data_IF_633843401518
#
_entry.id   IF_633843401518
#
_cell.length_a   1.000
_cell.length_b   1.000
_cell.length_c   1.000
_cell.angle_alpha   90.00
_cell.angle_beta   90.00
_cell.angle_gamma   90.00
#
_symmetry.space_group_name_H-M   'P 1'
#
loop_
_entity.id
_entity.type
_entity.pdbx_description
1 polymer ?
#
# COMPACT_ATOMS: atom_id res chain seq x y z
N UNK A 1 -6.65 -7.64 0.29
CA UNK A 1 -6.92 -6.65 1.45
C UNK A 1 -5.78 -5.75 1.34
N UNK A 2 -5.99 -4.18 0.81
CA UNK A 2 -4.68 -3.13 0.94
C UNK A 2 -4.71 -2.54 1.70
N UNK A 3 -3.91 -2.75 2.52
CA UNK A 3 -3.75 -1.52 3.99
C UNK A 3 -2.53 -0.69 4.50
N UNK A 4 -2.92 0.29 4.18
CA UNK A 4 -2.02 1.15 4.37
C UNK A 4 -1.40 1.62 6.17
N UNK A 5 -0.13 1.98 6.47
CA UNK A 5 -0.10 2.85 8.00
C UNK A 5 0.70 4.24 7.77
N UNK A 6 -0.13 5.20 8.15
CA UNK A 6 0.01 6.73 7.65
C UNK A 6 0.29 7.03 9.47
N UNK A 7 0.60 8.65 9.04
CA UNK A 7 0.79 9.43 10.42
C UNK A 7 1.86 10.17 10.59
N UNK A 8 2.35 10.73 11.83
CA UNK A 8 3.12 12.07 11.63
C UNK A 8 5.28 10.86 11.98
N UNK A 9 5.81 11.38 11.66
CA UNK A 9 7.11 10.69 11.68
C UNK A 9 7.59 10.58 13.40
N UNK A 10 7.75 9.56 13.63
CA UNK A 10 8.04 8.46 14.97
C UNK A 10 6.73 8.36 15.85
N UNK A 11 6.08 7.89 15.28
CA UNK A 11 4.30 7.52 16.03
C UNK A 11 4.23 6.25 15.55
N UNK A 12 5.81 5.50 14.83
CA UNK A 12 5.37 3.60 15.26
C UNK A 12 4.59 3.04 14.09
N UNK A 13 4.42 3.38 12.76
CA UNK A 13 4.16 3.38 11.62
C UNK A 13 4.54 1.43 11.13
N UNK A 14 5.65 1.78 10.96
CA UNK A 14 7.15 0.91 11.14
C UNK A 14 6.35 -0.21 11.92
N UNK A 15 6.65 0.18 13.37
CA UNK A 15 6.60 -1.07 13.97
C UNK A 15 5.75 -1.80 13.99
N UNK A 16 3.97 -1.09 14.23
CA UNK A 16 3.04 -1.55 14.00
C UNK A 16 2.48 -2.03 12.29
N UNK A 17 3.30 -1.57 11.53
CA UNK A 17 2.69 -2.15 10.24
C UNK A 17 3.77 -3.72 10.05
N UNK A 18 4.75 -3.64 10.56
CA UNK A 18 5.23 -4.81 10.87
C UNK A 18 4.63 -5.84 11.63
N UNK A 19 4.01 -5.47 12.63
CA UNK A 19 3.68 -6.30 14.04
C UNK A 19 2.28 -7.30 13.02
N UNK A 20 1.48 -5.83 11.94
CA UNK A 20 0.23 -6.69 11.69
C UNK A 20 0.92 -7.73 10.14
N UNK A 21 1.67 -7.96 9.37
CA UNK A 21 2.48 -8.78 8.66
C UNK A 21 2.63 -9.48 9.58
N UNK A 22 3.66 -9.59 10.87
CA UNK A 22 4.12 -11.22 11.06
C UNK A 22 2.35 -11.93 11.52
N UNK A 23 1.63 -11.27 11.91
CA UNK A 23 0.44 -11.49 12.91
C UNK A 23 -0.86 -12.22 11.70
N UNK A 24 -0.54 -11.71 10.44
CA UNK A 24 -1.11 -11.87 9.28
C UNK A 24 -0.78 -13.51 8.67
N UNK A 25 0.62 -13.16 8.71
CA UNK A 25 1.77 -14.02 8.16
C UNK A 25 1.75 -15.25 9.25
N UNK A 26 1.94 -15.26 10.25
CA UNK A 26 1.72 -16.19 11.23
C UNK A 26 0.43 -16.87 11.63
N UNK A 27 -0.80 -16.43 10.45
CA UNK A 27 -2.15 -17.04 10.27
C UNK A 27 -2.25 -17.93 8.83
N UNK A 28 -0.85 -18.09 8.36
CA UNK A 28 -0.89 -18.86 6.98
C UNK A 28 -1.42 -17.85 5.85
N UNK A 29 -1.83 -16.47 6.06
CA UNK A 29 -2.07 -15.68 5.13
C UNK A 29 -1.33 -15.06 4.30
N UNK A 30 -1.38 -15.31 2.58
CA UNK A 30 -0.32 -14.68 1.93
C UNK A 30 -0.85 -13.08 1.99
N UNK A 31 0.72 -12.44 2.36
CA UNK A 31 0.86 -11.28 2.67
C UNK A 31 1.80 -10.75 1.99
N UNK A 32 1.87 -9.73 1.40
CA UNK A 32 2.98 -8.81 0.51
C UNK A 32 3.24 -7.34 1.54
N UNK A 33 4.04 -7.51 2.46
CA UNK A 33 4.62 -5.76 2.93
C UNK A 33 5.25 -4.68 2.26
N UNK A 34 5.09 -3.87 1.73
CA UNK A 34 5.34 -2.96 0.70
C UNK A 34 6.06 -1.69 2.12
N UNK A 35 7.48 -1.87 2.33
CA UNK A 35 8.19 -0.69 2.42
C UNK A 35 8.13 1.10 1.41
N UNK A 36 7.38 1.98 1.77
CA UNK A 36 7.01 2.74 0.81
C UNK A 36 7.71 4.13 1.38
N UNK A 37 8.42 3.99 2.56
CA UNK A 37 9.26 5.21 2.92
C UNK A 37 10.47 4.97 2.98
N UNK A 38 10.72 6.78 3.08
CA UNK A 38 12.31 7.72 2.26
C UNK A 38 13.93 6.03 3.11
N UNK A 39 13.15 6.35 4.44
CA UNK A 39 14.06 5.63 5.39
C UNK A 39 14.00 4.10 5.56
N UNK A 40 13.22 3.09 5.08
CA UNK A 40 13.33 1.83 4.35
C UNK A 40 13.73 1.03 5.53
N UNK A 41 13.04 1.30 6.97
CA UNK A 41 12.89 0.61 7.98
C UNK A 41 12.40 -0.84 7.97
N UNK A 42 11.30 -1.30 7.45
CA UNK A 42 10.41 -2.57 7.66
C UNK A 42 11.04 -4.14 7.47
N UNK A 43 12.54 -4.06 6.36
CA UNK A 43 13.29 -5.15 6.08
C UNK A 43 13.42 -5.44 7.71
N UNK A 44 14.82 -4.32 8.54
CA UNK A 44 15.08 -4.67 9.52
C UNK A 44 14.19 -5.39 10.59
N UNK A 45 12.55 -4.32 10.76
CA UNK A 45 11.53 -4.33 11.37
C UNK A 45 10.88 -6.28 11.11
N UNK A 46 11.21 -6.73 9.96
CA UNK A 46 10.43 -7.85 9.46
C UNK A 46 11.86 -9.00 9.98
N UNK A 47 12.89 -8.93 9.91
CA UNK A 47 13.71 -9.45 10.26
C UNK A 47 14.34 -9.94 9.11
N UNK A 48 13.91 -9.30 7.69
CA UNK A 48 14.95 -9.56 6.54
C UNK A 48 16.25 -9.98 6.42
N UNK A 49 16.76 -10.34 5.60
CA UNK A 49 17.90 -10.82 5.93
C UNK A 49 18.25 -10.12 4.60
N UNK A 50 18.19 -8.64 4.44
CA UNK A 50 18.92 -7.24 3.94
C UNK A 50 17.55 -7.03 3.06
N UNK A 51 17.95 -5.45 2.48
CA UNK A 51 17.03 -4.84 1.23
C UNK A 51 16.31 -5.66 0.50
N UNK A 52 15.10 -5.86 0.26
CA UNK A 52 14.51 -6.11 -1.35
C UNK A 52 15.21 -5.12 -2.27
N UNK A 53 15.15 -5.41 -3.78
CA UNK A 53 15.50 -4.81 -4.50
C UNK A 53 14.57 -3.54 -4.54
N UNK A 54 15.20 -2.02 -5.15
CA UNK A 54 14.37 -0.88 -5.06
C UNK A 54 13.66 -1.01 -6.37
N UNK A 55 12.13 -1.01 -6.24
CA UNK A 55 10.97 -1.10 -7.17
C UNK A 55 11.46 0.32 -7.97
N UNK A 56 11.80 1.29 -7.60
CA UNK A 56 12.09 2.60 -8.23
C UNK A 56 13.46 2.54 -9.33
N UNK A 57 14.17 1.26 -8.45
CA UNK A 57 15.25 1.26 -9.96
C UNK A 57 14.79 0.52 -10.93
N UNK A 58 13.70 -0.29 -10.70
CA UNK A 58 13.07 -1.08 -11.80
C UNK A 58 12.25 -0.79 -12.74
N UNK A 59 11.84 0.62 -12.35
CA UNK A 59 10.03 1.03 -12.90
C UNK A 59 10.48 1.09 -13.91
N UNK A 60 11.34 0.96 -15.06
CA UNK A 60 10.95 0.86 -16.29
C UNK A 60 10.66 -0.84 -16.75
N UNK A 61 11.40 -1.65 -16.17
CA UNK A 61 11.11 -2.55 -16.35
C UNK A 61 9.60 -3.33 -15.72
N UNK A 62 9.10 -3.03 -14.87
CA UNK A 62 7.93 -2.72 -14.13
C UNK A 62 6.87 -2.36 -14.99
N UNK A 63 6.93 -1.03 -15.79
CA UNK A 63 6.24 -0.55 -16.19
C UNK A 63 5.86 -1.38 -18.08
N UNK A 64 7.10 -2.10 -18.31
CA UNK A 64 7.37 -2.78 -19.78
C UNK A 64 6.46 -3.97 -19.45
N UNK A 65 6.61 -4.60 -18.01
CA UNK A 65 5.53 -5.66 -17.57
C UNK A 65 4.34 -5.03 -17.64
N UNK A 66 3.67 -4.16 -16.64
CA UNK A 66 2.53 -3.62 -16.25
C UNK A 66 1.76 -3.40 -17.57
N UNK A 67 2.52 -3.12 -18.72
CA UNK A 67 1.79 -2.17 -20.02
C UNK A 67 1.03 -3.52 -20.92
N UNK A 68 2.01 -4.89 -20.80
CA UNK A 68 0.89 -5.69 -21.82
C UNK A 68 0.92 -5.48 -23.20
N UNK A 69 -0.29 -5.41 -23.68
CA UNK A 69 -0.69 -5.65 -24.69
C UNK A 69 -1.46 -4.43 -24.93
N UNK A 70 -1.70 -3.58 -23.93
CA UNK A 70 -2.32 -2.60 -23.64
C UNK A 70 -2.63 -1.88 -25.17
N UNK A 71 -3.20 -1.22 -25.76
CA UNK A 71 -3.38 -0.91 -27.30
C UNK A 71 -3.34 0.94 -27.30
N UNK A 72 -4.15 1.71 -25.89
CA UNK A 72 -4.09 2.41 -25.37
C UNK A 72 -2.75 3.22 -25.00
N UNK A 73 -1.58 2.40 -24.44
CA UNK A 73 -0.19 2.86 -23.96
C UNK A 73 0.67 2.46 -25.52
N UNK A 74 0.99 3.41 -25.80
CA UNK A 74 1.85 3.55 -26.96
C UNK A 74 3.46 2.78 -26.62
N UNK A 75 4.20 3.30 -25.50
CA UNK A 75 5.49 2.68 -25.03
C UNK A 75 5.04 2.66 -23.63
N UNK A 76 6.08 1.78 -22.48
CA UNK A 76 6.25 1.57 -21.46
C UNK A 76 7.11 3.46 -20.57
N UNK A 77 7.78 3.85 -21.67
CA UNK A 77 8.01 5.48 -21.47
C UNK A 77 7.16 6.53 -21.26
N UNK A 78 5.84 5.84 -21.77
CA UNK A 78 4.69 7.06 -21.53
C UNK A 78 4.25 6.79 -20.40
N UNK A 79 4.42 5.42 -20.03
CA UNK A 79 3.62 5.17 -18.73
C UNK A 79 3.80 5.96 -17.65
N UNK A 80 3.18 6.86 -16.69
CA UNK A 80 3.50 7.63 -15.95
C UNK A 80 2.93 6.97 -14.29
N UNK A 81 3.12 7.00 -12.64
CA UNK A 81 3.00 6.77 -11.40
C UNK A 81 1.15 6.08 -11.55
N UNK A 82 0.99 7.35 -12.20
CA UNK A 82 -0.83 7.45 -12.43
C UNK A 82 -1.63 6.39 -13.22
N UNK A 83 -0.78 6.12 -14.25
CA UNK A 83 -1.45 5.31 -15.27
C UNK A 83 -2.00 3.92 -14.96
N UNK A 84 -3.61 4.19 -15.30
CA UNK A 84 -4.26 2.70 -14.60
C UNK A 84 -4.28 1.72 -15.82
N UNK A 85 -4.82 0.31 -15.24
CA UNK A 85 -4.92 -0.86 -16.17
C UNK A 85 -5.90 -0.12 -17.33
N UNK A 86 -5.72 -1.13 -18.32
CA UNK A 86 -7.13 -0.96 -19.50
C UNK A 86 -7.47 -2.53 -20.02
N UNK A 87 -7.66 -2.46 -21.22
CA UNK A 87 -7.71 -3.93 -21.42
C UNK A 87 -6.42 -4.32 -22.48
N UNK A 88 -5.71 -5.19 -22.66
CA UNK A 88 -4.30 -5.52 -22.84
C UNK A 88 -2.98 -5.49 -21.46
N UNK A 89 -3.47 -4.90 -20.28
CA UNK A 89 -2.76 -4.49 -19.51
C UNK A 89 -2.52 -5.75 -18.63
N UNK A 90 -1.31 -5.71 -18.34
CA UNK A 90 -1.26 -6.91 -17.14
C UNK A 90 -1.36 -6.91 -15.49
N UNK A 91 -2.08 -7.44 -15.19
CA UNK A 91 -2.44 -7.37 -13.51
C UNK A 91 -1.69 -8.24 -12.90
N UNK A 92 -1.47 -7.81 -11.23
CA UNK A 92 -0.92 -8.59 -10.56
C UNK A 92 -1.25 -9.35 -9.75
N UNK A 93 -0.93 -10.38 -9.18
CA UNK A 93 -1.83 -11.23 -8.45
C UNK A 93 -0.68 -11.87 -7.07
N UNK A 94 -1.12 -11.52 -6.19
CA UNK A 94 -0.16 -11.77 -4.71
C UNK A 94 0.82 -13.83 -4.78
N UNK A 95 -0.12 -14.16 -5.63
CA UNK A 95 0.14 -15.26 -5.49
C UNK A 95 1.16 -16.07 -6.98
N UNK A 96 0.94 -14.88 -7.68
CA UNK A 96 1.61 -14.73 -9.10
C UNK A 96 2.79 -15.01 -9.10
N UNK A 97 3.53 -16.02 -10.20
CA UNK A 97 5.05 -16.02 -10.80
C UNK A 97 5.47 -15.00 -11.78
N UNK A 98 4.97 -13.76 -11.26
CA UNK A 98 5.43 -12.42 -12.40
C UNK A 98 6.41 -12.01 -11.64
N UNK A 99 7.21 -10.69 -12.78
CA UNK A 99 8.77 -10.16 -12.50
C UNK A 99 8.58 -9.43 -11.41
N UNK A 100 7.29 -8.58 -11.23
CA UNK A 100 7.50 -7.47 -10.42
C UNK A 100 7.33 -8.63 -8.81
N UNK A 101 6.65 -9.47 -8.34
CA UNK A 101 6.31 -10.40 -7.15
C UNK A 101 7.86 -10.68 -7.39
N UNK A 102 8.80 -11.28 -8.51
CA UNK A 102 10.65 -11.78 -8.62
C UNK A 102 11.18 -10.85 -7.48
N UNK A 103 10.89 -9.49 -7.67
CA UNK A 103 11.59 -8.60 -7.14
C UNK A 103 11.33 -8.17 -5.50
N UNK A 104 10.94 -9.31 -4.73
CA UNK A 104 10.04 -9.73 -3.52
C UNK A 104 11.36 -10.48 -2.93
N UNK A 105 11.91 -10.01 -1.59
CA UNK A 105 12.67 -10.91 -0.58
C UNK A 105 11.26 -11.75 0.46
N UNK A 106 11.77 -12.94 0.72
CA UNK A 106 10.96 -13.64 1.77
C UNK A 106 11.83 -12.93 3.54
N UNK A 107 10.43 -13.32 3.80
CA UNK A 107 10.72 -12.50 5.52
C UNK A 107 10.85 -13.42 6.16
N UNK A 108 11.38 -13.97 7.30
CA UNK A 108 11.37 -15.27 8.87
C UNK A 108 9.70 -15.10 8.94
N UNK A 109 8.84 -14.39 8.91
CA UNK A 109 7.76 -14.42 9.18
C UNK A 109 6.79 -15.05 7.74
N UNK A 110 7.26 -15.45 7.52
CA UNK A 110 6.62 -16.11 5.56
C UNK A 110 5.90 -15.01 5.43
N UNK A 111 5.91 -13.69 5.15
CA UNK A 111 5.43 -12.80 4.43
C UNK A 111 6.62 -12.31 3.38
N UNK A 112 6.02 -11.69 2.29
CA UNK A 112 6.86 -11.30 0.44
C UNK A 112 7.07 -9.41 1.64
N UNK A 113 8.42 -9.22 1.01
CA UNK A 113 8.57 -8.00 1.58
C UNK A 113 9.31 -7.33 -0.04
N UNK A 114 8.72 -5.88 -0.10
CA UNK A 114 9.04 -5.04 -1.20
C UNK A 114 9.49 -3.85 -0.56
N UNK A 115 10.22 -3.19 -1.69
CA UNK A 115 10.08 -1.66 -1.06
C UNK A 115 10.86 -0.82 -2.56
N UNK A 116 10.50 0.87 -1.70
CA UNK A 116 10.35 1.58 -3.10
C UNK A 116 11.95 1.34 -3.44
N UNK A 117 12.51 1.99 -2.38
CA UNK A 117 14.05 2.17 -2.68
C UNK A 117 14.32 3.48 -1.29
N UNK A 118 15.52 3.44 -1.79
CA UNK A 118 16.53 4.51 -0.67
C UNK A 118 16.25 5.91 -1.52
N UNK A 119 16.77 7.07 -0.99
CA UNK A 119 17.65 7.29 -1.94
C UNK A 119 18.72 7.57 -2.00
N UNK A 120 19.41 7.46 -3.47
CA UNK A 120 20.71 7.28 -4.09
C UNK A 120 21.86 8.85 -4.32
N UNK A 121 22.38 8.71 -3.99
CA UNK A 121 23.20 9.37 -4.20
C UNK A 121 22.96 10.39 -5.59
N UNK A 122 22.81 9.65 -6.87
CA UNK A 122 22.53 10.78 -7.52
C UNK A 122 20.92 11.38 -7.51
N UNK A 123 20.23 11.16 -6.27
CA UNK A 123 18.79 11.74 -5.99
C UNK A 123 19.44 12.79 -4.94
N UNK A 124 19.97 13.46 -4.90
CA UNK A 124 20.41 14.15 -4.30
C UNK A 124 20.72 15.52 -4.24
N UNK A 125 19.36 16.44 -4.22
CA UNK A 125 19.32 18.32 -4.88
C UNK A 125 18.69 17.81 -6.54
N UNK A 126 18.07 16.81 -6.65
CA UNK A 126 17.60 16.65 -8.09
C UNK A 126 16.23 15.57 -8.44
N UNK A 127 16.21 14.42 -7.10
CA UNK A 127 14.46 14.23 -7.38
C UNK A 127 13.94 13.69 -5.81
N UNK A 128 12.72 14.46 -6.44
CA UNK A 128 11.79 13.94 -5.65
C UNK A 128 11.33 12.87 -4.97
N UNK A 129 11.31 12.43 -3.83
CA UNK A 129 10.66 11.19 -3.26
C UNK A 129 9.87 10.64 -3.76
N UNK A 130 8.99 11.21 -4.25
CA UNK A 130 7.50 10.92 -4.76
C UNK A 130 7.83 10.12 -6.19
N UNK A 131 8.47 10.71 -7.10
CA UNK A 131 9.12 9.94 -8.37
C UNK A 131 9.19 8.16 -7.86
N UNK A 132 10.01 7.96 -6.70
CA UNK A 132 10.17 6.37 -5.64
C UNK A 132 8.72 5.97 -5.88
N UNK A 133 8.41 6.60 -4.67
CA UNK A 133 6.91 5.97 -4.28
C UNK A 133 5.89 5.41 -5.52
N UNK A 134 5.95 6.77 -7.03
CA UNK A 134 5.46 6.51 -7.83
C UNK A 134 5.82 4.56 -8.33
N UNK A 135 6.16 4.09 -8.24
CA UNK A 135 6.73 2.64 -8.65
C UNK A 135 5.44 2.07 -7.99
N UNK A 136 5.51 2.13 -6.27
CA UNK A 136 4.44 1.72 -5.27
C UNK A 136 3.15 2.14 -5.48
N UNK A 137 2.60 3.09 -5.94
CA UNK A 137 1.26 3.47 -6.81
C UNK A 137 1.05 3.11 -8.01
N UNK A 138 2.30 2.91 -8.83
CA UNK A 138 1.69 1.80 -10.50
C UNK A 138 1.41 0.32 -9.78
N UNK A 139 2.03 -0.57 -8.90
CA UNK A 139 2.07 -1.62 -8.48
C UNK A 139 0.11 -1.80 -7.94
N UNK A 140 0.14 -0.90 -7.14
CA UNK A 140 -1.28 -1.03 -6.30
C UNK A 140 -2.24 -0.47 -7.61
N UNK A 141 -1.95 0.54 -8.48
CA UNK A 141 -2.84 0.36 -9.67
C UNK A 141 -3.31 -0.49 -10.33
N UNK A 142 -2.27 -1.58 -10.81
CA UNK A 142 -2.23 -3.05 -11.25
C UNK A 142 -2.96 -4.22 -10.32
N UNK A 143 -2.45 -4.21 -9.40
CA UNK A 143 -2.79 -5.29 -7.99
C UNK A 143 -4.12 -5.97 -8.35
N UNK A 144 -4.76 -6.96 -8.40
CA UNK A 144 -5.45 -7.88 -8.37
C UNK A 144 -5.62 -8.67 -6.93
N UNK A 145 -5.71 -8.62 -6.01
CA UNK A 145 -5.65 -9.03 -4.82
C UNK A 145 -6.52 -9.89 -4.30
N UNK A 146 -7.11 -11.07 -4.02
CA UNK A 146 -7.84 -12.12 -3.50
C UNK A 146 -8.01 -11.79 -2.40
N UNK A 147 -9.55 -12.22 -2.12
CA UNK A 147 -10.28 -12.22 -0.66
C UNK A 147 -9.23 -13.10 0.40
N UNK A 148 -8.72 -12.71 1.29
CA UNK A 148 -7.79 -13.54 2.38
C UNK A 148 -6.40 -12.85 2.15
N UNK A 149 -5.89 -12.32 1.28
CA UNK A 149 -4.38 -11.87 0.67
C UNK A 149 -4.63 -10.21 1.04
N UNK A 150 -3.31 -10.17 1.49
CA UNK A 150 -3.33 -8.46 2.20
C UNK A 150 -1.78 -8.27 1.91
N UNK A 151 -2.04 -6.91 0.73
CA UNK A 151 -1.01 -5.67 0.69
C UNK A 151 -0.76 -4.90 1.98
N UNK A 152 0.30 -4.65 3.13
CA UNK A 152 0.32 -3.84 4.06
C UNK A 152 1.24 -3.25 3.55
N UNK A 153 1.14 -1.73 3.63
CA UNK A 153 2.05 -0.36 3.21
C UNK A 153 2.51 0.31 4.32
N UNK A 154 3.68 0.18 4.37
CA UNK A 154 4.14 1.30 5.23
C UNK A 154 4.67 2.66 4.56
N UNK A 155 3.33 3.50 5.04
CA UNK A 155 3.71 4.75 4.00
C UNK A 155 4.63 5.64 4.67
N UNK A 156 5.58 6.68 4.06
CA UNK A 156 6.10 8.22 4.04
C UNK A 156 5.72 8.82 5.32
N UNK A 157 5.85 9.79 6.02
CA UNK A 157 5.45 10.80 7.64
C UNK A 157 4.49 11.24 6.94
N UNK A 158 3.49 12.02 7.72
CA UNK A 158 2.60 13.19 7.50
C UNK A 158 1.43 12.94 6.42
N UNK A 159 1.42 14.03 5.41
CA UNK A 159 0.40 13.93 4.47
C UNK A 159 0.83 13.84 3.02
N UNK A 160 1.95 13.39 3.08
CA UNK A 160 2.48 13.16 1.96
C UNK A 160 2.47 12.57 0.69
N UNK A 161 1.28 10.86 1.50
CA UNK A 161 0.76 10.26 0.51
C UNK A 161 -0.60 10.88 -0.58
N UNK A 162 -0.62 11.84 0.15
CA UNK A 162 -2.26 12.87 -0.54
C UNK A 162 -1.04 13.51 -2.03
N UNK A 163 -0.03 13.60 -2.02
CA UNK A 163 0.83 14.52 -3.00
C UNK A 163 0.83 13.54 -4.24
N UNK A 164 0.08 12.40 -4.25
CA UNK A 164 -0.17 11.53 -5.18
C UNK A 164 -1.55 10.76 -4.87
N UNK A 165 -2.24 10.27 -5.95
CA UNK A 165 -3.36 9.29 -5.78
C UNK A 165 -2.79 7.89 -5.05
N UNK A 166 -2.20 7.34 -4.43
CA UNK A 166 -2.08 6.67 -3.75
C UNK A 166 -2.59 6.60 -2.05
N UNK A 167 -3.44 7.46 -1.97
CA UNK A 167 -4.13 7.30 -0.80
C UNK A 167 -4.69 6.76 -0.80
N UNK A 168 -5.60 6.56 -2.66
CA UNK A 168 -7.15 6.09 -2.70
C UNK A 168 -7.17 4.67 -2.84
N UNK A 169 -5.89 4.07 -3.15
CA UNK A 169 -5.47 2.58 -2.98
C UNK A 169 -5.46 1.44 -1.95
N UNK A 170 -6.12 2.62 -1.39
CA UNK A 170 -6.52 1.30 0.34
C UNK A 170 -7.97 1.34 0.45
N UNK A 171 -8.21 0.01 0.77
CA UNK A 171 -9.55 -0.47 1.65
C UNK A 171 -9.48 0.28 3.09
N UNK A 172 -9.10 0.00 3.12
CA UNK A 172 -8.15 0.60 4.92
C UNK A 172 -7.38 1.35 5.21
N UNK A 173 -6.80 2.99 5.26
CA UNK A 173 -5.85 3.68 6.10
C UNK A 173 -5.88 3.58 7.47
N UNK A 174 -4.92 2.96 8.58
CA UNK A 174 -4.77 3.08 9.93
C UNK A 174 -3.96 4.42 9.97
N UNK A 175 -4.05 5.01 10.56
CA UNK A 175 -3.77 6.30 10.50
C UNK A 175 -2.76 6.23 12.75
N UNK A 176 -1.77 6.00 12.61
CA UNK A 176 -0.94 6.03 13.95
C UNK A 176 -0.58 7.32 14.48
N UNK A 177 -1.66 7.34 15.56
CA UNK A 177 -1.50 9.07 16.32
C UNK A 177 -1.30 8.40 17.88
N UNK A 178 0.12 9.35 18.16
CA UNK A 178 0.31 9.68 19.31
C UNK A 178 -0.48 10.46 20.35
N UNK A 179 -0.54 10.29 21.27
CA UNK A 179 -2.03 10.82 22.96
C UNK A 179 -1.30 12.29 22.75
N UNK A 180 -0.96 13.14 21.37
CA UNK A 180 -0.77 14.66 21.86
C UNK A 180 -1.00 15.23 20.45
N UNK A 181 -1.13 16.40 20.88
CA UNK A 181 -2.08 17.76 20.16
C UNK A 181 -1.44 17.55 18.19
N UNK A 182 0.38 17.01 18.34
CA UNK A 182 0.76 16.97 17.10
C UNK A 182 0.38 15.81 16.35
N UNK A 183 0.09 14.79 17.34
CA UNK A 183 -0.61 13.69 16.44
C UNK A 183 -1.92 13.76 15.54
N UNK A 184 -2.77 14.21 16.68
CA UNK A 184 -4.03 15.02 16.48
C UNK A 184 -4.62 15.59 15.11
N UNK A 185 -3.74 16.33 15.15
CA UNK A 185 -3.16 17.46 14.11
C UNK A 185 -3.14 16.86 12.90
N UNK A 186 -2.49 15.96 12.84
CA UNK A 186 -1.88 14.93 11.35
C UNK A 186 -3.39 13.99 10.88
N UNK A 187 -4.33 13.67 12.15
CA UNK A 187 -5.52 13.25 12.21
C UNK A 187 -6.27 13.70 11.26
N UNK A 188 -6.76 15.37 12.34
CA UNK A 188 -7.55 15.78 11.10
C UNK A 188 -7.42 16.55 9.89
N UNK A 189 -6.17 16.50 9.54
CA UNK A 189 -5.52 16.51 7.99
C UNK A 189 -5.99 15.43 7.21
N UNK A 190 -5.67 14.44 7.89
CA UNK A 190 -6.21 13.05 7.18
C UNK A 190 -7.53 12.69 6.70
N UNK A 191 -7.97 13.21 7.89
CA UNK A 191 -9.98 13.19 8.14
C UNK A 191 -10.40 14.25 6.58
N UNK A 192 -10.14 15.30 7.23
CA UNK A 192 -10.42 16.40 5.77
C UNK A 192 -9.80 15.82 4.42
N UNK A 193 -9.23 15.46 4.43
CA UNK A 193 -9.24 14.95 2.58
C UNK A 193 -9.68 13.68 2.33
N UNK A 194 -9.66 12.68 3.62
CA UNK A 194 -10.03 11.19 3.41
C UNK A 194 -11.60 11.24 2.77
N UNK A 195 -11.94 12.45 3.98
CA UNK A 195 -13.66 12.70 3.33
C UNK A 195 -13.88 12.63 1.76
N UNK A 196 -13.31 14.02 0.64
CA UNK A 196 -13.88 13.73 0.04
C UNK A 196 -13.22 12.69 -1.31
N UNK A 197 -13.14 11.91 -0.86
CA UNK A 197 -12.27 10.51 -1.46
C UNK A 197 -13.27 9.62 -0.84
N UNK A 198 -13.85 9.66 -0.07
CA UNK A 198 -14.56 8.34 0.39
C UNK A 198 -13.52 7.41 0.61
N UNK A 199 -12.38 7.69 1.64
CA UNK A 199 -11.14 6.81 2.01
C UNK A 199 -11.24 6.47 3.49
N UNK A 200 -11.26 4.36 3.32
CA UNK A 200 -11.79 4.20 4.96
C UNK A 200 -10.47 4.74 5.62
N UNK A 201 -10.62 5.47 7.47
CA UNK A 201 -9.37 5.76 8.31
C UNK A 201 -10.38 5.21 9.41
N UNK A 202 -9.18 4.35 9.91
CA UNK A 202 -9.21 3.84 11.26
C UNK A 202 -8.02 4.57 12.15
N UNK A 203 -8.18 5.17 13.65
CA UNK A 203 -6.99 5.64 14.03
C UNK A 203 -6.61 4.24 14.98
N UNK A 204 -5.45 4.19 15.07
CA UNK A 204 -4.24 3.31 16.24
C UNK A 204 -3.96 4.38 16.98
N UNK A 205 -4.37 4.43 18.30
CA UNK A 205 -3.55 5.18 19.80
C UNK A 205 -2.36 4.11 19.67
N UNK A 206 -0.89 4.94 19.65
CA UNK A 206 0.68 4.30 19.72
C UNK A 206 0.77 5.47 20.92
N UNK A 207 2.12 4.09 21.74
CA UNK A 207 2.63 4.84 22.77
C UNK A 207 1.75 5.54 24.05
N UNK A 208 0.82 4.90 23.88
CA UNK A 208 -0.28 5.02 25.20
C UNK A 208 0.07 4.33 26.56
N UNK A 209 0.37 5.68 27.43
CA UNK A 209 1.47 4.89 29.31
C UNK A 209 0.04 5.28 29.64
N UNK A 210 -1.41 5.71 29.67
CA UNK A 210 -2.35 5.62 30.57
C UNK A 210 -3.49 5.74 30.55
N UNK A 211 -4.87 5.63 31.01
CA UNK A 211 -5.99 5.57 30.44
C UNK A 211 -6.61 7.15 30.07
N UNK A 212 -5.85 7.98 30.11
CA UNK A 212 -5.67 9.67 30.43
C UNK A 212 -5.30 9.47 28.47
N UNK A 213 -4.62 8.80 28.20
CA UNK A 213 -4.18 9.17 27.17
C UNK A 213 -5.07 8.53 25.73
N UNK A 214 -5.52 7.35 26.71
CA UNK A 214 -7.30 6.78 25.95
C UNK A 214 -8.11 7.90 25.82
N UNK A 215 -8.49 8.64 27.29
CA UNK A 215 -9.38 9.71 26.91
C UNK A 215 -8.94 10.47 26.39
N UNK A 216 -7.70 11.02 26.04
CA UNK A 216 -7.92 12.30 25.19
C UNK A 216 -7.63 12.18 23.91
N UNK A 217 -7.01 10.20 23.25
CA UNK A 217 -7.61 10.38 21.85
C UNK A 217 -8.77 10.07 21.78
N UNK A 218 -9.90 9.67 22.68
CA UNK A 218 -11.29 9.24 22.32
C UNK A 218 -11.98 10.47 22.13
N UNK A 219 -12.10 11.59 22.93
CA UNK A 219 -12.21 13.42 23.18
C UNK A 219 -11.56 13.58 21.39
N UNK A 220 -10.72 13.73 21.14
CA UNK A 220 -10.47 14.09 19.72
C UNK A 220 -10.67 13.57 18.45
N UNK A 221 -10.44 11.94 18.31
CA UNK A 221 -10.93 11.26 17.22
C UNK A 221 -11.90 10.68 17.61
N UNK A 222 -13.15 10.58 17.96
CA UNK A 222 -13.80 9.90 18.49
C UNK A 222 -14.20 8.55 18.10
N UNK A 223 -15.00 7.94 17.04
CA UNK A 223 -15.72 6.45 16.97
C UNK A 223 -14.62 5.94 15.93
N UNK A 224 -13.14 6.80 14.86
CA UNK A 224 -12.39 6.45 14.14
C UNK A 224 -11.07 5.77 15.25
N UNK A 225 -11.48 5.51 16.50
CA UNK A 225 -10.28 5.20 17.65
C UNK A 225 -10.76 3.72 17.63
N UNK A 226 -9.46 2.99 16.86
CA UNK A 226 -9.93 1.87 16.83
C UNK A 226 -9.28 0.67 17.59
N UNK A 227 -7.76 0.82 17.72
CA UNK A 227 -7.43 0.28 18.99
C UNK A 227 -6.34 1.10 19.48
N UNK A 228 -5.60 0.68 20.56
CA UNK A 228 -3.87 1.64 21.12
C UNK A 228 -3.26 0.05 21.30
N UNK A 229 -2.18 0.94 21.40
CA UNK A 229 -0.92 -0.06 21.39
C UNK A 229 0.07 1.01 22.74
N UNK A 230 0.21 0.58 23.88
CA UNK A 230 1.31 0.76 24.89
C UNK A 230 2.76 0.67 24.97
N UNK A 231 3.21 0.79 25.76
CA UNK A 231 4.57 0.29 25.74
C UNK A 231 4.82 -1.35 25.78
N UNK A 232 5.26 -1.91 25.17
CA UNK A 232 5.69 -3.25 24.86
C UNK A 232 7.31 -3.37 25.28
N UNK A 233 7.63 -4.19 26.13
CA UNK A 233 9.07 -4.30 26.20
C UNK A 233 9.89 -5.15 24.92
N UNK A 234 8.89 -6.57 24.80
CA UNK A 234 9.17 -7.01 23.34
C UNK A 234 8.83 -6.72 22.16
N UNK A 235 8.32 -4.86 22.01
CA UNK A 235 8.93 -5.11 20.67
C UNK A 235 9.81 -3.85 20.57
N UNK A 236 10.59 -3.39 22.30
CA UNK A 236 11.70 -2.56 22.31
C UNK A 236 12.72 -3.38 21.90
N UNK A 237 12.60 -4.80 22.81
CA UNK A 237 13.68 -5.70 22.38
C UNK A 237 13.90 -6.32 20.65
N UNK A 238 13.00 -6.28 20.19
CA UNK A 238 12.81 -6.37 18.64
C UNK A 238 13.52 -5.32 18.19
N UNK A 239 13.47 -3.58 18.24
CA UNK A 239 14.01 -2.50 17.42
C UNK A 239 15.08 -2.31 18.19
N UNK A 240 15.70 -3.70 18.97
CA UNK A 240 16.88 -3.44 19.47
C UNK A 240 17.60 -4.54 18.82
N UNK A 241 16.91 -5.63 17.97
CA UNK A 241 17.46 -6.68 17.07
C UNK A 241 18.04 -8.11 17.96
N UNK A 242 16.69 -7.98 19.22
CA UNK A 242 16.64 -9.23 19.82
C UNK A 242 15.83 -10.12 19.21
N UNK A 243 15.58 -11.52 19.07
CA UNK A 243 14.94 -12.37 18.91
C UNK A 243 13.16 -12.29 19.56
N UNK A 244 12.31 -12.08 18.47
CA UNK A 244 10.96 -12.16 18.47
C UNK A 244 9.99 -12.36 18.57
N UNK A 245 9.12 -12.61 18.97
CA UNK A 245 7.72 -13.50 18.97
C UNK A 245 6.42 -13.18 19.03
N UNK A 246 5.40 -12.97 18.41
CA UNK A 246 4.03 -12.58 18.38
C UNK A 246 3.56 -12.95 20.16
N UNK A 247 3.92 -14.25 20.51
CA UNK A 247 3.79 -14.48 21.75
C UNK A 247 4.28 -14.33 22.71
N UNK A 248 5.16 -13.11 23.02
CA UNK A 248 5.85 -11.94 24.15
C UNK A 248 4.83 -10.56 23.64
N UNK A 249 3.86 -10.27 22.65
CA UNK A 249 3.48 -9.51 23.03
C UNK A 249 2.04 -9.40 24.26
N UNK A 250 2.08 -8.64 25.20
CA UNK A 250 0.91 -8.31 26.22
C UNK A 250 -0.36 -8.78 25.38
N UNK A 251 -1.15 -9.37 26.05
CA UNK A 251 -3.02 -9.34 25.76
C UNK A 251 -3.65 -8.50 25.26
N UNK A 252 -3.18 -6.90 25.48
CA UNK A 252 -3.96 -5.68 24.79
C UNK A 252 -3.14 -6.19 23.41
N UNK A 253 -2.17 -5.61 23.70
CA UNK A 253 -1.67 -5.71 22.02
C UNK A 253 -2.14 -7.12 20.87
N UNK A 254 -1.50 -8.25 21.50
CA UNK A 254 -2.57 -8.65 20.51
C UNK A 254 -4.15 -8.94 20.31
N UNK A 255 -4.63 -8.44 21.10
CA UNK A 255 -6.12 -8.07 20.84
C UNK A 255 -6.42 -6.98 20.26
N UNK A 256 -5.65 -5.82 19.84
CA UNK A 256 -5.49 -4.80 19.36
C UNK A 256 -5.20 -5.37 17.97
N UNK A 257 -4.21 -6.46 17.43
CA UNK A 257 -3.75 -6.71 16.36
C UNK A 257 -5.18 -7.42 15.37
N UNK A 258 -5.55 -7.98 16.52
CA UNK A 258 -7.31 -8.95 15.82
C UNK A 258 -7.75 -7.83 15.58
N UNK A 259 -8.25 -6.72 16.18
CA UNK A 259 -8.98 -5.94 16.04
C UNK A 259 -8.30 -4.98 14.52
N UNK A 260 -7.40 -5.01 14.47
CA UNK A 260 -6.87 -4.25 13.68
C UNK A 260 -7.10 -4.83 11.99
N UNK A 261 -6.81 -6.58 11.44
CA UNK A 261 -7.43 -7.74 10.91
C UNK A 261 -8.95 -7.92 10.57
N UNK A 262 -9.63 -7.38 11.91
CA UNK A 262 -11.01 -7.77 11.66
C UNK A 262 -11.87 -6.23 11.13
N UNK A 263 -11.09 -4.93 11.40
CA UNK A 263 -11.32 -3.88 10.96
C UNK A 263 -11.10 -3.93 9.24
N UNK A 264 -9.76 -4.33 9.00
CA UNK A 264 -9.69 -4.58 7.16
C UNK A 264 -10.44 -5.72 6.86
N UNK A 265 -11.02 -6.13 7.10
CA UNK A 265 -11.33 -7.65 6.44
C UNK A 265 -13.21 -7.08 6.53
N UNK A 266 -13.42 -6.27 7.46
CA UNK A 266 -14.76 -6.03 7.33
C UNK A 266 -14.89 -4.52 6.10
N UNK A 267 -13.81 -4.67 5.62
CA UNK A 267 -14.12 -3.17 4.50
C UNK A 267 -14.55 -4.09 2.85
N UNK A 268 -15.76 -3.84 2.36
CA UNK A 268 -15.82 -3.99 1.61
C UNK A 268 -15.36 -3.68 0.04
N UNK A 269 -14.22 -4.48 -0.51
CA UNK A 269 -13.51 -3.80 -2.04
C UNK A 269 -14.69 -2.92 -3.33
N UNK A 270 -14.46 -2.07 -3.48
CA UNK A 270 -15.28 -1.69 -4.46
C UNK A 270 -13.94 -1.09 -5.67
N UNK A 271 -14.26 -2.22 -6.84
CA UNK A 271 -13.65 -2.21 -7.82
C UNK A 271 -13.82 -1.37 -8.93
N UNK A 272 -14.77 -0.46 -9.03
CA UNK A 272 -15.69 0.47 -9.55
C UNK A 272 -14.66 1.91 -9.16
N UNK A 273 -15.25 1.95 -7.63
CA UNK A 273 -14.45 3.11 -6.86
C UNK A 273 -12.86 3.27 -7.37
N UNK A 274 -12.05 2.35 -7.37
CA UNK A 274 -10.67 1.77 -7.41
C UNK A 274 -10.34 2.31 -9.00
N UNK A 275 -11.17 2.18 -9.75
CA UNK A 275 -11.14 2.37 -10.99
C UNK A 275 -11.14 3.86 -11.35
N UNK A 276 -12.54 4.28 -10.64
CA UNK A 276 -12.61 5.71 -11.35
C UNK A 276 -11.79 6.85 -10.33
N UNK A 277 -11.54 6.19 -9.29
CA UNK A 277 -10.33 6.73 -8.54
C UNK A 277 -8.74 7.43 -8.88
N UNK A 278 -8.57 5.89 -9.73
CA UNK A 278 -7.02 6.08 -10.35
C UNK A 278 -7.53 6.59 -11.59
N UNK A 279 -8.57 6.58 -12.53
CA UNK A 279 -9.00 7.93 -13.78
C UNK A 279 -8.57 8.68 -13.40
N UNK A 280 -9.18 9.22 -12.32
CA UNK A 280 -9.15 10.69 -11.87
C UNK A 280 -8.21 11.50 -11.56
N UNK A 281 -6.73 10.52 -10.75
CA UNK A 281 -5.18 11.10 -10.15
C UNK A 281 -5.20 11.13 -11.76
N UNK A 282 -4.95 9.56 -12.59
CA UNK A 282 -4.49 10.02 -13.77
C UNK A 282 -4.73 11.35 -14.87
N UNK A 283 -5.67 11.58 -14.59
CA UNK A 283 -6.76 12.62 -15.65
C UNK A 283 -5.91 13.96 -14.89
N UNK A 284 -5.86 14.17 -13.65
CA UNK A 284 -5.42 15.05 -12.90
C UNK A 284 -3.56 15.33 -13.19
N UNK A 285 -2.95 14.50 -12.91
CA UNK A 285 -2.00 14.11 -13.06
C UNK A 285 -1.27 14.58 -14.46
N UNK A 286 -2.10 14.12 -15.53
CA UNK A 286 -1.87 14.29 -17.26
C UNK A 286 -1.83 15.89 -17.37
N UNK A 287 -2.95 16.52 -16.77
CA UNK A 287 -3.06 17.93 -17.41
C UNK A 287 -1.78 18.93 -16.24
N UNK A 288 -1.67 18.59 -14.82
CA UNK A 288 -0.98 19.09 -14.73
C UNK A 288 1.02 18.92 -14.90
N UNK A 289 1.41 17.91 -15.01
CA UNK A 289 2.26 18.00 -15.83
C UNK A 289 2.92 16.53 -16.52
N UNK A 290 2.04 15.83 -16.53
CA UNK A 290 2.50 14.18 -17.45
C UNK A 290 2.69 14.43 -18.83
N UNK A 291 1.71 15.47 -19.36
CA UNK A 291 1.67 15.62 -20.93
C UNK A 291 2.57 15.91 -21.33
N UNK A 292 3.16 17.07 -20.38
CA UNK A 292 4.51 17.66 -20.47
C UNK A 292 5.41 17.05 -20.37
N UNK A 293 5.73 16.22 -19.65
CA UNK A 293 6.77 15.58 -19.06
C UNK A 293 6.70 14.34 -20.23
N UNK A 294 5.99 14.07 -20.94
CA UNK A 294 6.36 12.69 -21.85
C UNK A 294 6.11 13.21 -23.36
N UNK A 295 5.31 14.47 -23.29
CA UNK A 295 5.02 14.61 -24.96
C UNK A 295 3.81 13.94 -25.51
N UNK A 296 3.18 13.32 -24.98
CA UNK A 296 1.97 12.73 -25.40
C UNK A 296 0.36 13.03 -24.10
N UNK A 297 -0.55 13.12 -24.81
CA UNK A 297 -2.12 13.10 -24.20
C UNK A 297 -2.10 11.45 -23.50
N UNK A 298 -1.87 11.87 -22.08
CA UNK A 298 -1.90 10.63 -21.09
C UNK A 298 -3.51 10.37 -20.91
N UNK A 299 -4.58 11.19 -21.02
CA UNK A 299 -6.01 11.30 -21.38
C UNK A 299 -6.28 9.92 -22.22
N UNK A 300 -5.54 9.87 -23.26
CA UNK A 300 -6.26 8.58 -24.06
C UNK A 300 -5.35 7.70 -23.66
N UNK A 301 -4.84 7.41 -22.70
CA UNK A 301 -4.35 5.60 -21.87
C UNK A 301 -5.57 4.79 -21.28
N UNK A 302 -6.49 6.24 -20.59
CA UNK A 302 -7.75 5.87 -20.56
C UNK A 302 -8.70 4.98 -21.01
N UNK A 303 -8.80 3.59 -20.34
CA UNK A 303 -10.03 3.09 -20.95
C UNK A 303 -11.59 3.12 -20.24
N UNK A 304 -12.48 3.94 -21.19
CA UNK A 304 -12.82 4.19 -20.12
C UNK A 304 -14.55 2.97 -19.68
N UNK A 305 -14.31 1.80 -21.02
CA UNK A 305 -15.14 0.70 -20.86
C UNK A 305 -14.53 -0.15 -19.74
N UNK A 306 -13.54 -0.27 -19.31
CA UNK A 306 -12.72 -0.76 -18.65
C UNK A 306 -13.48 -1.03 -16.57
N UNK A 307 -13.26 -1.60 -15.83
CA UNK A 307 -13.25 -1.63 -14.66
C UNK A 307 -12.68 -2.76 -13.91
N UNK A 308 -11.63 -2.08 -13.25
CA UNK A 308 -10.57 -3.29 -12.48
C UNK A 308 -11.70 -4.28 -11.85
N UNK A 309 -10.99 -5.65 -11.95
CA UNK A 309 -11.77 -7.12 -10.79
C UNK A 309 -11.44 -8.01 -11.45
N UNK A 310 -11.94 -9.52 -10.86
CA UNK A 310 -12.14 -10.58 -11.34
C UNK A 310 -12.52 -11.07 -12.28
N UNK A 311 -12.93 -10.22 -13.10
CA UNK A 311 -13.99 -10.63 -14.36
C UNK A 311 -12.68 -10.53 -15.68
N UNK A 312 -12.02 -9.72 -15.84
CA UNK A 312 -11.06 -9.36 -16.53
C UNK A 312 -10.22 -10.75 -16.93
N UNK A 313 -10.19 -11.34 -15.82
CA UNK A 313 -9.34 -12.58 -16.10
C UNK A 313 -9.94 -13.88 -16.65
N UNK A 314 -11.25 -13.60 -16.55
CA UNK A 314 -12.05 -14.71 -17.26
C UNK A 314 -12.30 -14.51 -18.58
N UNK A 315 -12.48 -13.31 -19.20
CA UNK A 315 -12.65 -12.76 -20.25
C UNK A 315 -10.77 -13.25 -21.18
N UNK A 316 -9.86 -13.15 -20.60
CA UNK A 316 -8.56 -13.55 -20.94
C UNK A 316 -8.05 -14.88 -21.05
N UNK A 317 -8.78 -16.01 -20.38
CA UNK A 317 -8.78 -17.27 -20.19
C UNK A 317 -10.18 -17.94 -21.47
N UNK A 318 -10.60 -17.57 -22.54
CA UNK A 318 -11.48 -18.17 -23.30
C UNK A 318 -10.92 -18.88 -24.30
N UNK A 319 -10.87 -19.89 -24.02
CA UNK A 319 -10.22 -21.52 -25.13
C UNK A 319 -11.00 -21.01 -26.10
N UNK A 320 -10.46 -20.87 -27.58
CA UNK A 320 -10.93 -20.82 -28.90
C UNK A 320 -10.86 -21.51 -29.22
N UNK A 321 -10.66 -22.85 -29.01
CA UNK A 321 -11.30 -24.06 -29.28
C UNK A 321 -12.32 -25.16 -28.94
N UNK A 322 -13.59 -24.52 -28.85
CA UNK A 322 -14.87 -25.25 -28.82
C UNK A 322 -15.87 -24.85 -29.91
N UNK A 323 -15.39 -24.90 -31.30
CA UNK A 323 -16.35 -25.02 -32.08
C UNK A 323 -15.97 -26.23 -33.45
N UNK A 324 -17.12 -26.84 -33.52
CA UNK A 324 -16.98 -27.91 -34.68
C UNK A 324 -16.61 -29.33 -34.08
N UNK A 325 -17.66 -29.89 -33.57
CA UNK A 325 -17.57 -31.47 -34.05
C UNK A 325 -19.02 -31.99 -33.92
N UNK A 326 -19.74 -31.39 -35.23
CA UNK A 326 -21.06 -32.00 -35.16
C UNK A 326 -21.50 -31.94 -36.98
N UNK A 327 -21.26 -32.93 -37.46
CA UNK A 327 -21.87 -33.86 -38.60
C UNK A 327 -21.82 -35.62 -38.76
#
# INVERSE_FOLDING_TARGET
>A
MRVAFAGKGGSGKTTLSSLLVRYLAGQRLPVVAIDADINQHLAEALGADGQPPALGARLEEIKQYLRGDNPRISSAAAMVKTTPPGRGSRLLQLGGGDPVHALAVSTPCGARLMATGPFGEDDIGVACYHSKTGAVELYLNHLLDQPGEYAVVDCTAGAESFASGMFTRFDLTFLVCEPTRKGVGVWRQWAGYAADYDVPVAVIGNKVQAEEDIAFLRDHVGSALLACFGHEPAVRAMEQGRPFSLGDLGRDSRAALAALRRAADAQARDWAKLTRQATEFHLRNAVAWANSATGEDLASQVDPGFVMGPQPLLVAGGDPMAGDVLA
#
